data_IF_954790560418
#
_entry.id   IF_954790560418
#
_cell.length_a   1.000
_cell.length_b   1.000
_cell.length_c   1.000
_cell.angle_alpha   90.00
_cell.angle_beta   90.00
_cell.angle_gamma   90.00
#
_symmetry.space_group_name_H-M   'P 1'
#
loop_
_entity.id
_entity.type
_entity.pdbx_description
1 polymer ?
#
# COMPACT_ATOMS: atom_id res chain seq x y z
N UNK A 1 17.04 -10.89 10.78
CA UNK A 1 15.66 -10.59 10.51
C UNK A 1 14.80 -10.77 11.48
N UNK A 2 14.42 -9.35 12.10
CA UNK A 2 13.74 -9.12 13.34
C UNK A 2 12.38 -10.12 12.91
N UNK A 3 11.53 -10.26 14.25
CA UNK A 3 10.22 -11.25 13.67
C UNK A 3 9.50 -9.53 13.36
N UNK A 4 9.37 -8.49 13.31
CA UNK A 4 8.45 -7.58 12.93
C UNK A 4 8.41 -7.23 11.52
N UNK A 5 9.65 -7.85 10.90
CA UNK A 5 9.97 -7.86 9.31
C UNK A 5 9.23 -8.35 8.32
N UNK A 6 8.69 -9.97 9.59
CA UNK A 6 7.82 -10.93 8.21
C UNK A 6 6.44 -10.59 8.52
N UNK A 7 5.69 -9.57 9.58
CA UNK A 7 4.62 -9.58 9.35
C UNK A 7 4.21 -8.26 8.36
N UNK A 8 3.21 -8.47 8.12
CA UNK A 8 2.29 -7.62 7.47
C UNK A 8 0.83 -7.57 7.51
N UNK A 9 0.74 -5.72 7.91
CA UNK A 9 -0.36 -5.63 8.13
C UNK A 9 -1.45 -5.46 7.07
N UNK A 10 -2.58 -6.05 6.67
CA UNK A 10 -3.53 -5.04 5.55
C UNK A 10 -4.20 -4.01 6.01
N UNK A 11 -3.85 -2.97 5.59
CA UNK A 11 -4.81 -1.48 5.45
C UNK A 11 -6.34 -1.37 5.01
N UNK A 12 -6.99 -2.12 5.15
CA UNK A 12 -8.51 -2.63 4.72
C UNK A 12 -9.17 -1.44 5.69
N UNK A 13 -8.91 -0.06 5.18
CA UNK A 13 -9.62 1.06 6.13
C UNK A 13 -10.38 2.08 5.38
N UNK A 14 -11.13 2.31 5.52
CA UNK A 14 -12.13 3.37 4.64
C UNK A 14 -10.89 4.76 3.98
N UNK A 15 -10.20 5.10 4.87
CA UNK A 15 -9.62 6.67 4.75
C UNK A 15 -8.42 6.50 4.96
N UNK A 16 -7.62 7.52 4.77
CA UNK A 16 -6.12 7.99 5.17
C UNK A 16 -6.28 8.40 7.05
N UNK A 17 -7.00 8.85 7.02
CA UNK A 17 -7.00 8.95 8.94
C UNK A 17 -7.42 7.48 9.67
N UNK A 18 -7.67 6.67 9.04
CA UNK A 18 -7.54 5.01 10.13
C UNK A 18 -6.13 4.89 9.82
N UNK A 19 -5.91 4.99 8.63
CA UNK A 19 -4.56 4.26 7.64
C UNK A 19 -3.41 4.85 8.69
N UNK A 20 -3.62 5.90 8.87
CA UNK A 20 -2.06 6.71 9.50
C UNK A 20 -2.22 6.47 11.06
N UNK A 21 -3.60 6.39 11.82
CA UNK A 21 -3.60 5.73 12.75
C UNK A 21 -3.00 4.15 13.06
N UNK A 22 -3.25 3.34 12.42
CA UNK A 22 -3.08 2.14 12.61
C UNK A 22 -1.39 2.12 12.24
N UNK A 23 -0.93 2.80 11.03
CA UNK A 23 0.55 2.99 10.76
C UNK A 23 1.13 3.65 12.36
N UNK A 24 0.68 4.62 13.13
CA UNK A 24 1.21 4.66 13.94
C UNK A 24 1.26 4.08 15.45
N UNK A 25 0.40 3.32 15.52
CA UNK A 25 0.02 2.47 16.77
C UNK A 25 0.84 1.20 16.47
N UNK A 26 0.81 0.83 14.78
CA UNK A 26 1.90 -0.71 14.69
C UNK A 26 3.15 -0.29 14.14
N UNK A 27 3.70 1.08 14.65
CA UNK A 27 5.27 1.41 14.18
C UNK A 27 6.13 0.19 15.12
N UNK A 28 7.09 0.08 14.34
CA UNK A 28 7.78 -1.27 15.32
C UNK A 28 6.90 -2.40 15.18
N UNK A 29 6.20 -2.62 15.36
CA UNK A 29 5.03 -3.76 15.15
C UNK A 29 5.56 -4.97 13.86
N UNK A 30 5.09 -4.38 12.61
CA UNK A 30 4.96 -5.05 11.39
C UNK A 30 6.32 -3.82 10.28
N UNK A 31 6.47 -5.02 9.98
CA UNK A 31 7.32 -4.84 8.84
C UNK A 31 7.03 -4.03 7.47
N UNK A 32 5.39 -4.41 6.98
CA UNK A 32 5.36 -3.98 5.96
C UNK A 32 3.75 -3.65 5.97
N UNK A 33 3.30 -2.59 5.46
CA UNK A 33 1.44 -2.75 5.20
C UNK A 33 1.51 -2.85 4.05
N UNK A 34 0.69 -3.38 3.83
CA UNK A 34 -0.44 -3.71 2.65
C UNK A 34 -1.48 -2.55 2.36
N UNK A 35 -1.47 -2.19 0.97
CA UNK A 35 -2.21 -1.10 0.72
C UNK A 35 -3.30 -1.66 -0.61
N UNK A 36 -4.89 -2.46 -0.67
CA UNK A 36 -5.74 -2.50 -1.73
C UNK A 36 -5.65 -1.24 -2.01
N UNK A 37 -6.30 -1.78 -3.34
CA UNK A 37 -7.38 -0.98 -4.58
C UNK A 37 -7.79 0.24 -3.82
N UNK A 38 -8.63 0.01 -3.17
CA UNK A 38 -9.66 0.60 -2.53
C UNK A 38 -9.28 1.64 -1.52
N UNK A 39 -8.30 1.45 -0.99
CA UNK A 39 -7.86 3.02 -0.13
C UNK A 39 -6.55 3.60 -0.99
N UNK A 40 -5.95 2.89 -2.08
CA UNK A 40 -4.98 3.51 -3.09
C UNK A 40 -6.03 4.41 -3.97
N UNK A 41 -6.89 3.84 -4.68
CA UNK A 41 -8.18 4.88 -5.28
C UNK A 41 -8.60 6.05 -4.54
N UNK A 42 -8.79 5.92 -3.81
CA UNK A 42 -9.54 7.09 -2.42
C UNK A 42 -8.85 7.90 -2.17
N UNK A 43 -7.96 7.79 -1.96
CA UNK A 43 -6.90 8.46 -1.17
C UNK A 43 -5.27 8.85 -2.45
N UNK A 44 -5.05 8.29 -3.07
CA UNK A 44 -4.41 8.36 -4.39
C UNK A 44 -2.72 7.68 -3.91
N UNK A 45 -1.56 8.33 -4.40
CA UNK A 45 -1.08 7.99 -3.74
C UNK A 45 0.47 8.54 -2.74
N UNK A 46 -0.54 10.03 -2.80
CA UNK A 46 -0.35 10.32 -0.90
C UNK A 46 -0.44 9.51 -0.01
N UNK A 47 -0.98 8.51 0.29
CA UNK A 47 -1.40 7.38 1.15
C UNK A 47 0.09 6.82 1.68
N UNK A 48 0.66 6.45 0.41
CA UNK A 48 2.22 6.21 0.17
C UNK A 48 2.82 7.33 1.51
N UNK A 49 2.93 8.14 1.08
CA UNK A 49 3.76 9.11 2.23
C UNK A 49 3.49 9.40 3.53
N UNK A 50 1.72 9.69 3.31
CA UNK A 50 1.13 9.19 4.87
C UNK A 50 1.60 7.85 5.84
N UNK A 51 1.50 6.78 5.42
CA UNK A 51 2.22 6.05 6.42
C UNK A 51 3.77 6.03 6.14
N UNK A 52 4.52 6.87 5.28
CA UNK A 52 5.84 6.43 5.79
C UNK A 52 5.96 7.72 6.79
N UNK A 53 5.40 8.57 7.29
CA UNK A 53 5.51 9.50 7.75
C UNK A 53 5.55 9.20 8.94
N UNK A 54 4.39 7.82 9.16
CA UNK A 54 3.83 7.34 10.43
C UNK A 54 5.19 6.30 10.83
N UNK A 55 5.67 5.35 9.98
CA UNK A 55 6.03 4.30 10.11
C UNK A 55 7.21 4.36 9.19
N UNK A 56 8.69 3.33 9.43
CA UNK A 56 9.26 3.27 8.63
C UNK A 56 9.30 1.45 7.92
N UNK A 57 7.87 0.77 7.92
CA UNK A 57 7.84 -0.46 7.61
C UNK A 57 7.44 0.02 6.34
N UNK A 58 7.80 -1.05 5.69
CA UNK A 58 7.37 -1.36 3.94
C UNK A 58 6.03 -1.07 3.69
N UNK A 59 5.90 -0.37 2.45
CA UNK A 59 4.51 -0.68 2.07
C UNK A 59 4.54 -1.61 0.78
N UNK A 60 3.63 -2.16 0.45
CA UNK A 60 3.24 -3.18 -0.50
C UNK A 60 1.70 -3.00 -1.08
N UNK A 61 2.01 -2.41 -2.44
CA UNK A 61 0.58 -2.31 -3.06
C UNK A 61 0.55 -3.38 -4.03
N UNK A 62 -1.24 -4.14 -3.41
CA UNK A 62 -2.08 -5.25 -3.59
C UNK A 62 -3.08 -4.74 -4.31
N UNK A 63 -3.00 -4.90 -5.83
CA UNK A 63 -4.04 -4.05 -6.55
C UNK A 63 -4.58 -5.17 -7.57
N UNK A 64 -6.02 -5.19 -7.47
CA UNK A 64 -6.04 -6.34 -8.20
C UNK A 64 -7.44 -5.72 -9.38
N UNK A 65 -6.42 -5.78 -10.79
CA UNK A 65 -7.24 -4.84 -12.06
C UNK A 65 -6.99 -6.06 -12.76
N UNK A 66 -8.27 -5.67 -13.90
CA UNK A 66 -8.07 -6.31 -15.09
C UNK A 66 -7.20 -5.12 -16.48
N UNK A 67 -7.44 -4.07 -16.29
CA UNK A 67 -7.01 -3.23 -16.90
C UNK A 67 -6.01 -2.48 -16.22
N UNK A 68 -5.47 -1.45 -16.54
CA UNK A 68 -5.01 -0.16 -15.55
C UNK A 68 -5.35 0.83 -16.74
N UNK A 69 -6.13 1.69 -15.87
CA UNK A 69 -6.46 2.88 -16.63
C UNK A 69 -5.21 3.78 -16.57
N UNK A 70 -4.82 4.73 -17.23
CA UNK A 70 -4.20 5.86 -17.65
C UNK A 70 -3.93 6.24 -16.14
N UNK A 71 -5.05 6.90 -15.55
CA UNK A 71 -4.97 7.40 -14.05
C UNK A 71 -4.20 6.54 -13.33
N UNK A 72 -4.35 5.60 -13.10
CA UNK A 72 -3.99 4.31 -12.06
C UNK A 72 -2.93 4.08 -12.50
N UNK A 73 -2.33 4.49 -13.89
CA UNK A 73 -1.11 3.93 -14.15
C UNK A 73 0.10 5.22 -13.49
N UNK A 74 -0.42 6.65 -13.99
CA UNK A 74 -0.18 7.73 -13.09
C UNK A 74 0.21 7.48 -11.63
N UNK A 75 -0.78 6.91 -10.98
CA UNK A 75 -0.46 7.14 -9.64
C UNK A 75 0.30 6.26 -9.09
N UNK A 76 0.86 4.74 -9.92
CA UNK A 76 1.65 3.96 -9.23
C UNK A 76 3.00 4.47 -9.77
N UNK A 77 3.42 5.34 -11.12
CA UNK A 77 4.73 5.64 -10.90
C UNK A 77 4.94 6.72 -9.50
N UNK A 78 3.67 7.39 -9.72
CA UNK A 78 4.18 8.40 -8.68
C UNK A 78 4.25 7.72 -7.22
N UNK A 79 3.84 6.53 -6.91
CA UNK A 79 3.75 5.46 -5.76
C UNK A 79 5.20 5.02 -5.67
N UNK A 80 5.86 4.50 -6.41
CA UNK A 80 6.99 3.77 -7.00
C UNK A 80 8.22 4.96 -6.39
N UNK A 81 7.93 6.20 -7.15
CA UNK A 81 8.83 7.21 -6.41
C UNK A 81 8.81 7.24 -5.31
N UNK A 82 7.73 7.17 -4.54
CA UNK A 82 8.04 7.22 -3.02
C UNK A 82 8.61 6.28 -2.45
N UNK A 83 8.84 5.19 -2.96
CA UNK A 83 9.53 4.28 -2.54
C UNK A 83 9.16 3.21 -1.88
N UNK A 84 7.50 2.76 -2.76
CA UNK A 84 6.86 1.40 -2.40
C UNK A 84 8.04 0.21 -2.35
N UNK A 85 8.11 -0.73 -1.56
CA UNK A 85 9.30 -1.74 -2.10
C UNK A 85 8.26 -2.82 -3.01
N UNK A 86 7.15 -3.22 -3.03
CA UNK A 86 5.93 -4.36 -3.31
C UNK A 86 5.10 -3.38 -4.06
N UNK A 87 4.93 -4.07 -5.51
CA UNK A 87 3.91 -3.58 -6.59
C UNK A 87 2.97 -5.15 -6.55
N UNK A 88 2.01 -5.15 -6.53
CA UNK A 88 1.14 -6.81 -7.24
C UNK A 88 0.00 -6.05 -7.80
N UNK A 89 -0.07 -6.73 -9.44
CA UNK A 89 -0.90 -6.42 -9.61
C UNK A 89 -1.77 -7.75 -10.64
N UNK A 90 -2.92 -8.02 -9.87
CA UNK A 90 -3.36 -9.23 -10.33
C UNK A 90 -4.88 -8.73 -11.64
N UNK A 91 -4.63 -9.72 -12.05
CA UNK A 91 -5.92 -9.84 -13.12
C UNK A 91 -6.36 -11.43 -13.35
N UNK A 92 -7.82 -10.91 -13.11
CA UNK A 92 -8.80 -12.35 -13.19
C UNK A 92 -8.25 -12.92 -14.35
N UNK A 93 -8.85 -12.05 -15.42
CA UNK A 93 -8.63 -12.81 -17.53
C UNK A 93 -6.94 -12.85 -17.20
N UNK A 94 -5.73 -12.65 -16.85
CA UNK A 94 -4.42 -13.53 -16.84
C UNK A 94 -4.33 -14.53 -16.70
N UNK A 95 -5.48 -15.33 -15.94
CA UNK A 95 -4.52 -16.39 -15.25
C UNK A 95 -4.69 -17.51 -16.73
N UNK A 96 -5.72 -17.46 -17.25
CA UNK A 96 -5.86 -18.62 -18.18
C UNK A 96 -4.92 -19.14 -19.05
#
# INVERSE_FOLDING_TARGET
MSPQNRLIFALDVPGKKEAKHYAKVLEGVVGCFKIGLELFISEGPDIVKIIQDQSAANIFLDLKLHDIPATVRGALRSAKKLGVRYITIHSTEGEE
#
